data_IF_532460139003
#
_entry.id   IF_532460139003
#
_cell.length_a   1.000
_cell.length_b   1.000
_cell.length_c   1.000
_cell.angle_alpha   90.00
_cell.angle_beta   90.00
_cell.angle_gamma   90.00
#
_symmetry.space_group_name_H-M   'P 1'
#
loop_
_entity.id
_entity.type
_entity.pdbx_description
1 polymer ?
#
# COMPACT_ATOMS: atom_id res chain seq x y z
N UNK A 1 6.98 22.67 -15.39
CA UNK A 1 6.71 21.25 -14.41
C UNK A 1 5.85 21.61 -13.54
N UNK A 2 5.33 22.59 -12.91
CA UNK A 2 4.26 22.96 -11.91
C UNK A 2 3.39 23.21 -12.40
N UNK A 3 3.21 24.20 -13.55
CA UNK A 3 2.00 24.39 -14.36
C UNK A 3 1.14 22.73 -15.06
N UNK A 4 1.93 21.69 -15.57
CA UNK A 4 1.66 20.39 -15.52
C UNK A 4 1.27 19.73 -14.88
N UNK A 5 1.46 19.86 -13.77
CA UNK A 5 1.12 18.85 -12.12
C UNK A 5 -0.22 20.04 -11.95
N UNK A 6 -0.16 20.95 -11.62
CA UNK A 6 -1.34 21.99 -11.15
C UNK A 6 -1.53 22.79 -12.12
N UNK A 7 -2.69 22.28 -13.19
CA UNK A 7 -3.74 23.60 -13.88
C UNK A 7 -4.10 24.63 -13.31
N UNK A 8 -3.55 25.93 -13.94
CA UNK A 8 -4.51 27.47 -12.96
C UNK A 8 -5.49 27.60 -13.17
N UNK A 9 -6.31 26.55 -14.08
CA UNK A 9 -7.62 26.84 -14.63
C UNK A 9 -8.57 25.42 -14.38
N UNK A 10 -8.85 24.67 -13.38
CA UNK A 10 -9.89 23.71 -14.05
C UNK A 10 -11.49 24.05 -14.24
N UNK A 11 -12.10 23.43 -15.08
CA UNK A 11 -13.09 23.33 -15.30
C UNK A 11 -14.14 22.64 -14.24
N UNK A 12 -15.35 24.45 -14.19
CA UNK A 12 -16.30 23.63 -12.56
C UNK A 12 -16.88 22.46 -13.06
N UNK A 13 -17.13 21.66 -13.67
CA UNK A 13 -17.86 20.43 -13.95
C UNK A 13 -16.90 19.49 -13.21
N UNK A 14 -15.66 19.66 -13.15
CA UNK A 14 -14.58 18.46 -13.47
C UNK A 14 -14.40 18.86 -11.67
N UNK A 15 -14.77 19.56 -10.74
CA UNK A 15 -14.77 19.72 -9.21
C UNK A 15 -16.01 19.28 -8.48
N UNK A 16 -16.59 18.95 -9.06
CA UNK A 16 -18.22 18.66 -8.59
C UNK A 16 -18.08 17.40 -7.91
N UNK A 17 -18.39 17.23 -6.55
CA UNK A 17 -18.49 16.09 -6.06
C UNK A 17 -19.13 14.82 -6.37
N UNK A 18 -20.16 14.87 -7.07
CA UNK A 18 -20.85 13.81 -7.81
C UNK A 18 -20.59 13.55 -9.25
N UNK A 19 -19.87 14.29 -9.38
CA UNK A 19 -18.90 13.95 -10.80
C UNK A 19 -17.40 12.80 -10.61
N UNK A 20 -16.75 13.62 -9.18
CA UNK A 20 -15.49 12.92 -9.33
C UNK A 20 -15.45 11.62 -8.15
N UNK A 21 -16.66 11.58 -7.11
CA UNK A 21 -16.98 10.78 -6.11
C UNK A 21 -15.52 11.07 -5.34
N UNK A 22 -14.84 12.66 -4.98
CA UNK A 22 -13.80 13.01 -4.31
C UNK A 22 -12.52 11.76 -4.32
N UNK A 23 -12.39 10.74 -5.57
CA UNK A 23 -11.73 9.24 -5.10
C UNK A 23 -10.35 9.97 -5.13
N UNK A 24 -9.59 10.86 -5.52
CA UNK A 24 -8.32 11.86 -5.06
C UNK A 24 -8.34 11.74 -3.84
N UNK A 25 -9.22 12.76 -3.64
CA UNK A 25 -9.35 13.24 -1.88
C UNK A 25 -9.41 12.44 -0.95
N UNK A 26 -9.99 10.96 -1.37
CA UNK A 26 -10.23 9.92 -0.70
C UNK A 26 -8.93 9.33 -0.27
N UNK A 27 -8.72 8.80 -1.45
CA UNK A 27 -7.25 7.75 -1.06
C UNK A 27 -5.88 9.05 -0.30
N UNK A 28 -5.80 10.17 -0.43
CA UNK A 28 -5.15 11.18 -0.05
C UNK A 28 -5.72 11.36 1.53
N UNK A 29 -6.76 11.27 2.08
CA UNK A 29 -7.31 11.18 3.15
C UNK A 29 -6.94 9.68 4.06
N UNK A 30 -7.50 8.57 3.33
CA UNK A 30 -6.63 7.15 3.46
C UNK A 30 -5.14 7.04 4.16
N UNK A 31 -4.52 7.74 3.08
CA UNK A 31 -3.30 7.72 2.92
C UNK A 31 -2.62 8.22 4.37
N UNK A 32 -3.33 9.37 4.80
CA UNK A 32 -3.02 10.07 6.06
C UNK A 32 -3.49 9.20 7.44
N UNK A 33 -5.03 8.76 7.26
CA UNK A 33 -5.25 7.75 8.41
C UNK A 33 -4.38 6.73 8.67
N UNK A 34 -3.67 5.84 7.27
CA UNK A 34 -2.92 4.78 7.19
C UNK A 34 -1.40 5.27 7.91
N UNK A 35 -1.05 6.35 7.09
CA UNK A 35 0.28 6.78 8.64
C UNK A 35 0.56 7.13 9.55
N UNK A 36 -1.01 8.16 10.05
CA UNK A 36 -0.99 8.04 11.33
C UNK A 36 -1.32 6.56 12.51
N UNK A 37 -2.19 5.68 12.18
CA UNK A 37 -2.23 4.34 12.56
C UNK A 37 -1.06 3.53 12.31
N UNK A 38 -0.43 3.91 11.47
CA UNK A 38 1.12 2.82 11.16
C UNK A 38 2.25 3.41 11.96
N UNK A 39 2.21 4.32 12.27
CA UNK A 39 3.40 5.10 13.21
C UNK A 39 3.04 4.48 14.45
N UNK A 40 1.39 4.34 15.12
CA UNK A 40 1.15 4.58 16.48
C UNK A 40 1.38 2.61 16.50
N UNK A 41 0.96 1.87 15.64
CA UNK A 41 1.20 0.44 15.49
C UNK A 41 2.62 0.05 15.83
N UNK A 42 3.79 0.93 15.07
CA UNK A 42 5.15 0.32 15.24
C UNK A 42 5.47 0.43 16.79
N UNK A 43 4.92 1.46 17.38
CA UNK A 43 5.05 0.97 18.83
C UNK A 43 5.27 0.14 19.50
N UNK A 44 4.25 -0.81 18.91
CA UNK A 44 3.92 -2.25 19.85
C UNK A 44 4.48 -3.30 19.13
N UNK A 45 4.66 -3.10 18.01
CA UNK A 45 5.33 -4.54 16.53
C UNK A 45 6.60 -4.60 17.23
N UNK A 46 7.20 -5.94 17.13
CA UNK A 46 8.44 -6.13 17.09
C UNK A 46 8.29 -7.47 15.68
N UNK A 47 8.98 -6.90 14.81
CA UNK A 47 9.19 -7.88 13.63
C UNK A 47 10.42 -9.29 13.89
N UNK A 48 10.03 -9.43 14.66
CA UNK A 48 10.37 -10.92 14.95
C UNK A 48 9.97 -12.06 15.47
N UNK A 49 10.10 -13.37 15.65
CA UNK A 49 10.01 -14.54 16.02
C UNK A 49 8.08 -14.16 16.45
N UNK A 50 8.22 -12.97 17.80
CA UNK A 50 7.23 -12.49 18.77
C UNK A 50 6.06 -11.67 17.83
N UNK A 51 6.35 -11.25 16.62
CA UNK A 51 5.44 -10.86 15.67
C UNK A 51 3.90 -11.00 15.85
N UNK A 52 3.52 -12.39 15.59
CA UNK A 52 2.12 -12.90 16.21
C UNK A 52 1.35 -12.75 17.81
N UNK A 53 2.47 -12.89 18.86
CA UNK A 53 2.42 -12.78 19.82
C UNK A 53 1.85 -11.05 20.27
N UNK A 54 3.00 -10.50 19.84
CA UNK A 54 2.89 -8.83 19.66
C UNK A 54 1.33 -8.52 19.22
N UNK A 55 0.90 -9.18 18.35
CA UNK A 55 -0.35 -8.54 17.28
C UNK A 55 -1.45 -8.80 18.50
N UNK A 56 -1.45 -10.21 19.19
CA UNK A 56 -2.16 -10.59 20.26
C UNK A 56 -2.25 -9.74 20.88
N UNK A 57 -1.42 -9.37 22.01
CA UNK A 57 -1.45 -8.44 23.08
C UNK A 57 -1.56 -6.85 23.10
N UNK A 58 -1.52 -6.82 21.24
CA UNK A 58 -1.84 -5.63 20.74
C UNK A 58 -3.43 -5.43 21.42
N UNK A 59 -3.95 -6.55 20.36
CA UNK A 59 -6.01 -6.53 20.59
C UNK A 59 -6.48 -6.78 21.70
N UNK A 60 -5.87 -7.46 23.02
CA UNK A 60 -6.49 -8.11 24.09
C UNK A 60 -6.03 -6.87 25.01
N UNK A 61 -4.48 -6.90 25.09
CA UNK A 61 -4.24 -5.88 26.28
C UNK A 61 -4.27 -4.27 26.47
N UNK A 62 -3.51 -3.96 24.95
CA UNK A 62 -3.46 -2.45 25.37
C UNK A 62 -5.43 -1.61 24.56
N UNK A 63 -5.22 -0.70 25.50
CA UNK A 63 -6.26 0.27 25.37
C UNK A 63 -6.32 1.29 23.83
N UNK A 64 -7.21 0.63 23.35
CA UNK A 64 -7.46 1.20 21.62
C UNK A 64 -6.83 0.17 20.72
N UNK A 65 -5.88 -1.04 21.42
CA UNK A 65 -5.17 -1.64 20.75
C UNK A 65 -5.84 -1.93 19.15
N UNK A 66 -7.04 -3.23 19.50
CA UNK A 66 -8.00 -3.61 18.37
C UNK A 66 -8.26 -2.55 17.35
N UNK A 67 -8.89 -1.08 18.39
CA UNK A 67 -9.50 0.15 17.43
C UNK A 67 -8.49 0.33 16.33
N UNK A 68 -7.70 0.48 17.10
CA UNK A 68 -6.42 1.73 15.64
C UNK A 68 -6.25 -0.13 14.51
N UNK A 69 -6.05 -1.07 15.47
CA UNK A 69 -5.29 -2.56 14.28
C UNK A 69 -6.34 -2.03 13.76
N UNK A 70 -7.41 -2.59 14.01
CA UNK A 70 -8.92 -2.66 12.91
C UNK A 70 -9.08 -1.47 12.18
N UNK A 71 -9.02 -0.03 12.48
CA UNK A 71 -8.98 0.83 11.97
C UNK A 71 -7.80 0.66 10.42
N UNK A 72 -6.93 0.44 10.81
CA UNK A 72 -5.67 0.28 9.86
C UNK A 72 -5.86 -0.70 9.01
N UNK A 73 -6.06 -1.91 8.99
CA UNK A 73 -6.44 -3.18 8.50
C UNK A 73 -7.58 -2.26 7.25
N UNK A 74 -8.47 -1.92 7.66
CA UNK A 74 -9.80 -1.67 6.71
C UNK A 74 -9.74 -0.46 5.96
N UNK A 75 -9.14 0.33 6.55
CA UNK A 75 -8.54 1.72 5.70
C UNK A 75 -7.12 0.97 4.93
N UNK A 76 -6.22 0.14 4.69
CA UNK A 76 -5.90 -0.44 3.59
C UNK A 76 -6.08 -0.56 2.49
N UNK A 77 -7.36 -1.86 3.16
CA UNK A 77 -7.97 -2.52 1.74
C UNK A 77 -9.16 -1.42 1.31
N UNK A 78 -9.63 -0.85 1.96
CA UNK A 78 -10.20 1.00 1.46
C UNK A 78 -9.53 1.37 0.76
N UNK A 79 -8.19 1.77 0.91
CA UNK A 79 -7.02 2.50 0.10
C UNK A 79 -7.06 2.21 -1.33
N UNK A 80 -6.31 0.79 -0.98
CA UNK A 80 -6.74 -0.20 -2.35
C UNK A 80 -7.64 -0.19 -3.56
N UNK A 81 -8.52 -0.53 -3.01
CA UNK A 81 -9.95 -0.28 -3.61
C UNK A 81 -10.32 1.51 -4.25
N UNK A 82 -10.03 2.08 -3.48
CA UNK A 82 -10.12 3.76 -4.28
C UNK A 82 -9.22 4.39 -5.04
N UNK A 83 -7.95 3.85 -4.54
CA UNK A 83 -7.03 4.29 -5.92
C UNK A 83 -6.89 3.38 -7.22
N UNK A 84 -7.61 1.81 -7.36
CA UNK A 84 -7.71 1.44 -8.26
C UNK A 84 -9.14 1.66 -8.95
N UNK A 85 -10.33 2.30 -8.29
CA UNK A 85 -11.20 3.10 -8.86
C UNK A 85 -10.57 4.41 -9.31
N UNK A 86 -9.88 5.12 -8.29
CA UNK A 86 -9.22 6.60 -9.08
C UNK A 86 -8.34 6.24 -10.42
N UNK A 87 -7.75 5.37 -11.03
CA UNK A 87 -6.64 5.23 -11.91
C UNK A 87 -7.82 4.77 -12.71
N UNK A 88 -9.11 3.93 -12.60
CA UNK A 88 -10.16 3.36 -13.52
C UNK A 88 -10.44 4.39 -14.53
N UNK A 89 -11.40 5.52 -13.09
CA UNK A 89 -12.11 6.66 -13.62
C UNK A 89 -10.69 7.31 -14.31
N UNK A 90 -9.44 7.65 -14.20
CA UNK A 90 -9.03 8.33 -14.92
C UNK A 90 -8.38 8.08 -16.25
N UNK A 91 -8.38 6.97 -16.42
CA UNK A 91 -8.60 6.58 -17.71
C UNK A 91 -9.62 6.18 -18.39
N UNK A 92 -10.55 5.93 -18.37
CA UNK A 92 -11.86 5.82 -18.99
C UNK A 92 -12.43 7.36 -19.62
N UNK A 93 -11.85 8.64 -18.78
CA UNK A 93 -12.18 9.49 -18.71
C UNK A 93 -10.79 10.35 -19.89
N UNK A 94 -10.29 9.64 -20.32
CA UNK A 94 -8.62 10.28 -20.99
C UNK A 94 -7.90 11.42 -20.51
N UNK A 95 -8.02 11.51 -19.07
CA UNK A 95 -7.29 12.35 -18.20
C UNK A 95 -5.64 12.27 -18.56
N UNK A 96 -4.99 11.30 -18.82
CA UNK A 96 -4.29 10.49 -19.02
C UNK A 96 -3.29 11.46 -20.30
N UNK A 97 -3.99 11.90 -20.89
CA UNK A 97 -3.75 12.59 -22.67
C UNK A 97 -2.87 13.83 -22.22
N UNK A 98 -2.25 14.19 -23.10
CA UNK A 98 -2.26 15.72 -23.03
C UNK A 98 -2.67 16.85 -22.14
N UNK A 99 -1.99 18.07 -21.71
CA UNK A 99 -1.08 18.14 -20.95
C UNK A 99 -0.71 17.07 -19.49
N UNK A 100 -1.59 16.50 -19.53
CA UNK A 100 -1.20 15.40 -18.47
C UNK A 100 -0.51 14.26 -18.04
N UNK A 101 0.11 13.67 -19.03
CA UNK A 101 0.85 12.56 -19.36
C UNK A 101 1.81 12.04 -18.25
N UNK A 102 2.10 13.39 -17.48
CA UNK A 102 3.41 13.08 -16.58
C UNK A 102 2.63 12.69 -15.58
N UNK A 103 1.41 13.33 -14.78
CA UNK A 103 0.54 12.99 -13.74
C UNK A 103 -0.08 11.31 -13.95
N UNK A 104 0.08 11.52 -15.00
CA UNK A 104 -0.43 9.71 -15.04
C UNK A 104 0.65 8.76 -15.08
N UNK A 105 1.81 8.95 -15.45
CA UNK A 105 3.01 8.32 -14.95
C UNK A 105 3.30 7.84 -13.47
N UNK A 106 3.03 8.98 -12.75
CA UNK A 106 3.17 9.21 -11.20
C UNK A 106 1.87 8.44 -10.79
N UNK A 107 0.78 8.49 -11.15
CA UNK A 107 -0.10 8.07 -10.69
C UNK A 107 0.02 6.19 -10.63
N UNK A 108 0.83 5.44 -12.02
CA UNK A 108 1.18 4.66 -12.02
C UNK A 108 2.05 3.75 -11.03
N UNK A 109 2.72 4.47 -10.33
CA UNK A 109 3.77 4.51 -9.61
C UNK A 109 3.17 4.16 -8.30
N UNK A 110 2.48 5.32 -8.29
CA UNK A 110 2.21 5.27 -6.54
C UNK A 110 1.23 4.10 -6.48
N UNK A 111 0.19 3.73 -7.66
CA UNK A 111 -0.38 2.38 -7.70
C UNK A 111 0.23 1.40 -7.37
N UNK A 112 1.55 1.20 -7.89
CA UNK A 112 2.65 -0.10 -8.22
C UNK A 112 2.95 0.06 -5.92
N UNK A 113 3.26 0.80 -5.68
CA UNK A 113 3.65 1.42 -4.81
C UNK A 113 2.44 1.49 -3.46
N UNK A 114 1.48 1.16 -3.87
CA UNK A 114 0.28 1.10 -2.93
C UNK A 114 0.17 -0.39 -2.93
N UNK A 115 0.23 -1.32 -3.95
CA UNK A 115 -0.02 -2.76 -3.78
C UNK A 115 1.08 -3.36 -3.70
N UNK A 116 2.36 -2.99 -3.48
CA UNK A 116 3.62 -3.59 -2.84
C UNK A 116 3.35 -3.25 -1.20
N UNK A 117 3.27 -2.28 -0.61
CA UNK A 117 2.74 -1.71 0.77
C UNK A 117 1.78 -2.51 1.38
N UNK A 118 0.86 -2.72 0.44
CA UNK A 118 -0.47 -3.50 0.97
C UNK A 118 -0.04 -5.28 0.94
N UNK A 119 0.70 -5.55 0.26
CA UNK A 119 1.58 -6.66 -0.01
C UNK A 119 2.65 -6.90 1.10
N UNK A 120 3.78 -5.90 1.54
CA UNK A 120 4.35 -6.24 2.89
C UNK A 120 3.65 -5.70 3.78
N UNK A 121 2.51 -4.96 4.03
CA UNK A 121 2.31 -4.75 5.59
C UNK A 121 1.26 -5.90 6.05
N UNK A 122 0.72 -6.87 4.64
CA UNK A 122 0.08 -8.17 5.15
C UNK A 122 0.91 -9.42 5.51
N UNK A 123 2.07 -9.19 5.21
CA UNK A 123 3.39 -10.01 5.48
C UNK A 123 3.62 -9.85 7.47
N UNK A 124 3.65 -8.66 7.83
CA UNK A 124 3.78 -8.31 9.19
C UNK A 124 3.57 -9.35 10.52
N UNK A 125 2.27 -10.45 10.56
CA UNK A 125 1.01 -10.99 11.20
C UNK A 125 2.17 -12.19 11.29
N UNK A 126 3.08 -12.63 10.30
CA UNK A 126 4.54 -13.43 10.30
C UNK A 126 3.59 -14.89 10.58
N UNK A 127 2.19 -15.02 10.14
CA UNK A 127 1.41 -16.18 10.17
C UNK A 127 1.58 -17.43 9.38
N UNK A 128 0.90 -18.49 9.26
CA UNK A 128 1.12 -19.51 8.45
C UNK A 128 0.76 -18.71 6.56
N UNK A 129 -0.54 -18.34 6.31
CA UNK A 129 -0.87 -17.04 5.36
C UNK A 129 0.39 -16.45 4.54
N UNK A 130 1.23 -15.74 5.70
CA UNK A 130 1.82 -14.54 5.61
C UNK A 130 3.43 -15.21 4.76
N UNK A 131 3.90 -16.52 5.31
CA UNK A 131 4.48 -17.24 5.21
C UNK A 131 4.81 -18.04 3.71
N UNK A 132 2.90 -18.36 3.40
CA UNK A 132 2.97 -18.71 2.26
C UNK A 132 3.02 -17.86 0.91
N UNK A 133 2.70 -16.76 1.44
CA UNK A 133 2.60 -15.33 0.09
C UNK A 133 4.01 -15.29 0.16
N UNK A 134 4.99 -14.88 1.26
CA UNK A 134 6.01 -14.40 1.11
C UNK A 134 6.81 -15.52 -0.08
N UNK A 135 6.70 -17.09 0.35
CA UNK A 135 7.10 -18.10 -0.31
C UNK A 135 6.59 -18.23 -1.85
N UNK A 136 5.52 -18.12 -2.40
CA UNK A 136 4.93 -17.77 -3.33
C UNK A 136 5.31 -16.29 -4.10
N UNK A 137 5.26 -15.37 -3.43
CA UNK A 137 5.69 -14.15 -4.10
C UNK A 137 7.33 -13.94 -4.46
N UNK A 138 7.97 -14.33 -3.62
CA UNK A 138 9.70 -14.68 -3.74
C UNK A 138 10.09 -15.63 -4.84
N UNK A 139 9.22 -17.09 -5.36
CA UNK A 139 9.55 -17.41 -5.95
C UNK A 139 9.06 -17.10 -7.28
N UNK A 140 7.92 -16.18 -7.63
CA UNK A 140 7.32 -15.62 -8.50
C UNK A 140 8.27 -14.70 -8.80
N UNK A 141 9.16 -13.81 -7.95
CA UNK A 141 10.40 -12.96 -8.16
C UNK A 141 11.09 -13.43 -8.74
N UNK A 142 11.51 -14.91 -8.33
CA UNK A 142 13.07 -15.44 -8.45
C UNK A 142 12.47 -16.09 -10.35
N UNK A 143 11.69 -15.96 -10.57
CA UNK A 143 11.48 -16.36 -12.18
C UNK A 143 11.71 -15.03 -13.11
N UNK A 144 11.75 -13.92 -12.46
CA UNK A 144 11.95 -12.62 -13.53
C UNK A 144 13.53 -13.13 -14.01
N UNK A 145 13.40 -12.96 -15.66
CA UNK A 145 14.28 -12.58 -16.17
C UNK A 145 15.59 -11.83 -16.01
N UNK A 146 16.96 -12.27 -16.19
CA UNK A 146 18.24 -11.34 -15.71
C UNK A 146 18.50 -10.98 -14.41
N UNK A 147 17.26 -10.53 -13.56
CA UNK A 147 17.38 -10.13 -12.10
C UNK A 147 16.53 -11.01 -11.08
N UNK A 148 16.17 -12.39 -11.04
CA UNK A 148 15.34 -12.93 -10.53
C UNK A 148 15.84 -13.49 -9.12
N UNK A 149 17.17 -13.75 -9.36
CA UNK A 149 18.20 -14.32 -8.23
C UNK A 149 18.23 -13.04 -7.23
N UNK A 150 18.62 -12.31 -7.58
CA UNK A 150 18.61 -10.63 -6.91
C UNK A 150 17.57 -10.19 -6.03
N UNK A 151 16.45 -10.24 -6.79
CA UNK A 151 14.84 -10.10 -6.52
C UNK A 151 14.53 -10.73 -5.74
N UNK A 152 14.90 -12.35 -5.72
CA UNK A 152 14.53 -13.16 -4.92
C UNK A 152 14.95 -13.22 -3.12
N UNK A 153 16.57 -12.49 -3.54
CA UNK A 153 16.92 -12.60 -2.38
C UNK A 153 17.21 -10.91 -1.51
N UNK A 154 16.72 -10.20 -2.14
CA UNK A 154 16.39 -9.21 -1.74
C UNK A 154 15.01 -9.27 -0.88
N UNK A 155 14.13 -9.56 -1.63
CA UNK A 155 12.87 -10.12 -0.78
C UNK A 155 12.99 -10.70 0.52
N UNK A 156 13.80 -11.68 0.61
CA UNK A 156 13.48 -12.64 1.84
C UNK A 156 15.27 -12.53 2.68
N UNK A 157 16.24 -11.78 2.39
CA UNK A 157 17.28 -10.82 3.06
C UNK A 157 18.13 -12.48 3.12
N UNK A 158 17.85 -13.05 2.58
CA UNK A 158 18.50 -14.84 2.20
C UNK A 158 17.73 -15.86 1.03
N UNK A 159 18.16 -16.83 1.42
CA UNK A 159 17.99 -17.64 0.16
C UNK A 159 16.45 -18.13 0.57
N UNK A 160 16.34 -18.07 1.56
CA UNK A 160 15.09 -18.92 2.01
C UNK A 160 13.89 -18.33 3.12
N UNK A 161 12.70 -18.12 2.98
CA UNK A 161 12.13 -17.03 3.65
C UNK A 161 12.21 -17.57 5.56
N UNK A 162 12.87 -16.42 6.24
CA UNK A 162 13.39 -16.70 7.51
C UNK A 162 12.58 -15.29 7.95
N UNK A 163 12.72 -15.57 9.58
CA UNK A 163 12.53 -14.21 10.51
C UNK A 163 13.22 -13.00 10.14
N UNK A 164 14.65 -12.90 9.58
CA UNK A 164 14.79 -11.76 8.58
C UNK A 164 14.42 -11.24 7.84
N UNK A 165 13.36 -11.95 7.18
CA UNK A 165 12.56 -11.34 6.13
C UNK A 165 12.07 -10.09 6.54
N UNK A 166 10.84 -10.60 7.81
CA UNK A 166 10.41 -9.48 8.36
C UNK A 166 10.92 -7.65 8.80
N UNK A 167 12.55 -8.12 8.89
CA UNK A 167 13.66 -6.93 8.95
C UNK A 167 13.54 -6.15 7.42
N UNK A 168 12.95 -6.27 6.71
CA UNK A 168 12.92 -5.43 5.23
C UNK A 168 11.83 -4.72 5.36
#
# INVERSE_FOLDING_TARGET
VLYHLHPVKVKRHGVRLSYTLCLGGLSFFLFIVLTITGIWLMFYFRPTELAYVDIQTLQTSIAFGSLVRNMHRWGAHLMVLVVFLHMSRVFYHGAYKAPREFNWVIGVILLLLTLLLSFTGYLLPWDQLAIWAVTVGGNMAGYTPVIGAQAKFGLFAGLEATTATLLR
#
